data_IF_569749386495
#
_entry.id   IF_569749386495
#
_cell.length_a   1.000
_cell.length_b   1.000
_cell.length_c   1.000
_cell.angle_alpha   90.00
_cell.angle_beta   90.00
_cell.angle_gamma   90.00
#
_symmetry.space_group_name_H-M   'P 1'
#
loop_
_entity.id
_entity.type
_entity.pdbx_description
1 polymer ?
#
# COMPACT_ATOMS: atom_id res chain seq x y z
N UNK A 1 -18.48 5.36 -8.39
CA UNK A 1 -16.98 5.70 -8.57
C UNK A 1 -17.08 7.23 -7.84
N UNK A 2 -16.31 7.58 -7.20
CA UNK A 2 -15.71 8.95 -6.47
C UNK A 2 -15.59 9.93 -7.33
N UNK A 3 -16.06 11.08 -7.57
CA UNK A 3 -15.19 12.18 -8.35
C UNK A 3 -14.15 12.62 -8.54
N UNK A 4 -13.32 12.53 -7.29
CA UNK A 4 -11.74 12.69 -7.15
C UNK A 4 -11.18 11.57 -7.52
N UNK A 5 -11.74 10.12 -8.13
CA UNK A 5 -11.19 8.91 -8.34
C UNK A 5 -11.69 9.24 -10.36
N UNK A 6 -12.20 9.54 -10.63
CA UNK A 6 -12.42 10.55 -11.61
C UNK A 6 -11.67 10.89 -12.55
N UNK A 7 -11.47 12.36 -11.63
CA UNK A 7 -10.80 13.06 -12.48
C UNK A 7 -9.41 13.40 -12.17
N UNK A 8 -8.94 12.38 -10.99
CA UNK A 8 -7.59 11.15 -11.12
C UNK A 8 -7.33 10.86 -12.32
N UNK A 9 -8.26 9.74 -12.63
CA UNK A 9 -8.14 9.06 -14.21
C UNK A 9 -8.12 9.63 -15.19
N UNK A 10 -8.95 10.36 -15.37
CA UNK A 10 -8.69 11.74 -16.39
C UNK A 10 -7.24 12.19 -16.70
N UNK A 11 -6.62 12.70 -15.50
CA UNK A 11 -5.44 12.84 -15.59
C UNK A 11 -4.47 11.91 -16.06
N UNK A 12 -4.79 11.01 -15.88
CA UNK A 12 -3.72 9.48 -15.85
C UNK A 12 -4.04 9.29 -17.47
N UNK A 13 -5.25 9.66 -18.34
CA UNK A 13 -5.63 9.44 -19.29
C UNK A 13 -5.13 10.37 -20.38
N UNK A 14 -5.31 11.49 -20.27
CA UNK A 14 -4.25 12.61 -20.60
C UNK A 14 -3.09 12.35 -20.98
N UNK A 15 -1.91 12.50 -19.50
CA UNK A 15 -0.88 11.66 -19.64
C UNK A 15 -0.79 10.49 -20.52
N UNK A 16 -1.17 9.48 -20.42
CA UNK A 16 -1.04 7.90 -21.07
C UNK A 16 -0.89 8.09 -22.80
N UNK A 17 -2.10 9.45 -22.99
CA UNK A 17 -2.48 9.79 -24.38
C UNK A 17 -1.82 10.67 -25.40
N UNK A 18 -1.27 11.12 -23.95
CA UNK A 18 0.11 12.94 -24.39
C UNK A 18 -0.48 13.61 -25.38
N UNK A 19 -1.84 14.37 -24.62
CA UNK A 19 -2.55 15.11 -25.29
C UNK A 19 -1.74 16.02 -24.45
N UNK A 20 -1.80 17.53 -25.28
CA UNK A 20 -1.21 18.57 -25.05
C UNK A 20 -2.23 19.28 -24.07
N UNK A 21 -2.36 20.25 -23.63
CA UNK A 21 -3.20 20.95 -22.72
C UNK A 21 -4.44 21.66 -23.26
N UNK A 22 -4.40 21.86 -24.64
CA UNK A 22 -4.87 22.66 -25.71
C UNK A 22 -5.87 21.50 -25.91
N UNK A 23 -5.38 20.58 -27.01
CA UNK A 23 -6.36 19.62 -27.30
C UNK A 23 -6.95 18.96 -25.76
N UNK A 24 -6.35 18.94 -24.94
CA UNK A 24 -7.43 18.37 -23.84
C UNK A 24 -8.47 19.16 -23.36
N UNK A 25 -8.10 20.64 -23.14
CA UNK A 25 -9.38 21.69 -23.13
C UNK A 25 -10.67 21.17 -24.06
N UNK A 26 -10.03 21.07 -25.46
CA UNK A 26 -10.95 21.25 -26.86
C UNK A 26 -11.70 19.81 -26.58
N UNK A 27 -11.13 19.16 -25.79
CA UNK A 27 -11.67 17.79 -25.62
C UNK A 27 -12.58 17.50 -24.93
N UNK A 28 -12.10 18.14 -23.28
CA UNK A 28 -13.33 18.64 -22.43
C UNK A 28 -14.61 19.21 -22.73
N UNK A 29 -14.27 20.73 -23.59
CA UNK A 29 -15.54 21.00 -24.19
C UNK A 29 -16.21 20.56 -24.98
N UNK A 30 -15.66 19.88 -26.18
CA UNK A 30 -16.80 19.35 -27.00
C UNK A 30 -17.65 17.92 -26.46
N UNK A 31 -17.20 17.47 -25.41
CA UNK A 31 -18.30 16.44 -24.51
C UNK A 31 -19.16 17.24 -23.00
N UNK A 32 -18.67 18.39 -22.54
CA UNK A 32 -19.15 18.69 -21.45
C UNK A 32 -19.58 20.43 -21.52
N UNK A 33 -19.26 20.76 -22.81
CA UNK A 33 -19.13 22.48 -22.79
C UNK A 33 -18.41 23.14 -21.78
N UNK A 34 -17.51 21.93 -21.08
CA UNK A 34 -16.27 23.06 -19.84
C UNK A 34 -15.17 22.31 -20.23
N UNK A 35 -14.38 23.46 -20.17
CA UNK A 35 -12.61 23.83 -20.43
C UNK A 35 -11.77 22.80 -19.04
N UNK A 36 -12.39 22.72 -18.30
CA UNK A 36 -11.84 22.80 -16.75
C UNK A 36 -13.25 20.97 -15.79
N UNK A 37 -12.08 19.97 -15.32
CA UNK A 37 -12.30 19.16 -14.59
C UNK A 37 -13.49 19.48 -13.02
N UNK A 38 -12.66 20.73 -12.85
CA UNK A 38 -13.03 21.29 -11.30
C UNK A 38 -14.72 21.77 -11.20
N UNK A 39 -15.47 22.06 -12.33
CA UNK A 39 -16.72 22.71 -12.05
C UNK A 39 -17.30 21.24 -12.89
N UNK A 40 -16.89 20.32 -13.66
CA UNK A 40 -17.70 19.00 -13.92
C UNK A 40 -18.64 18.23 -12.96
N UNK A 41 -19.50 17.97 -13.38
CA UNK A 41 -20.38 16.68 -12.46
C UNK A 41 -19.73 15.38 -12.52
N UNK A 42 -20.49 14.37 -12.38
CA UNK A 42 -20.09 13.27 -12.12
C UNK A 42 -20.29 12.59 -13.57
N UNK A 43 -21.48 13.02 -13.85
CA UNK A 43 -21.92 12.34 -14.96
C UNK A 43 -21.11 12.90 -16.32
N UNK A 44 -20.99 14.07 -16.24
CA UNK A 44 -19.46 14.45 -17.42
C UNK A 44 -18.48 14.45 -17.00
N UNK A 45 -17.90 14.03 -16.47
CA UNK A 45 -16.88 13.18 -16.24
C UNK A 45 -16.72 11.67 -16.57
N UNK A 46 -17.75 11.06 -16.01
CA UNK A 46 -18.27 9.39 -16.72
C UNK A 46 -18.01 10.10 -18.55
N UNK A 47 -18.46 10.80 -18.91
CA UNK A 47 -19.04 10.68 -20.60
C UNK A 47 -17.58 10.99 -21.14
N UNK A 48 -16.60 12.23 -20.25
CA UNK A 48 -15.05 12.30 -20.50
C UNK A 48 -14.46 11.16 -20.68
N UNK A 49 -14.61 10.28 -19.81
CA UNK A 49 -14.18 8.96 -19.25
C UNK A 49 -14.32 7.85 -20.33
N UNK A 50 -15.87 8.03 -21.10
CA UNK A 50 -16.06 7.39 -22.49
C UNK A 50 -15.22 7.86 -23.09
N UNK A 51 -15.40 9.04 -23.61
CA UNK A 51 -14.69 9.37 -24.98
C UNK A 51 -12.93 8.79 -24.86
N UNK A 52 -12.36 9.13 -23.45
CA UNK A 52 -10.74 8.44 -23.67
C UNK A 52 -10.91 6.89 -23.66
N UNK A 53 -11.78 6.17 -23.11
CA UNK A 53 -11.74 4.64 -23.47
C UNK A 53 -12.07 4.73 -25.30
N UNK A 54 -13.02 5.09 -25.94
CA UNK A 54 -13.01 5.23 -27.39
C UNK A 54 -11.61 5.67 -27.84
N UNK A 55 -10.92 6.45 -27.45
CA UNK A 55 -9.55 6.91 -27.52
C UNK A 55 -8.89 5.85 -27.44
N UNK A 56 -8.82 4.35 -26.89
CA UNK A 56 -8.36 3.41 -26.69
C UNK A 56 -7.33 3.62 -25.34
N UNK A 57 -7.89 4.14 -24.41
CA UNK A 57 -7.44 4.19 -22.87
C UNK A 57 -8.29 3.34 -22.44
N UNK A 58 -6.93 2.26 -21.90
CA UNK A 58 -7.49 0.98 -20.90
C UNK A 58 -6.89 1.41 -19.60
N UNK A 59 -7.35 2.17 -18.63
CA UNK A 59 -6.82 2.06 -17.39
C UNK A 59 -6.40 1.15 -16.68
N UNK A 60 -5.03 1.23 -16.48
CA UNK A 60 -4.49 -0.16 -15.79
C UNK A 60 -4.23 0.40 -14.62
N UNK A 61 -5.30 -0.22 -14.01
CA UNK A 61 -5.29 -0.37 -12.53
C UNK A 61 -4.12 -1.46 -12.03
N UNK A 62 -3.20 -0.43 -11.43
CA UNK A 62 -2.12 -1.88 -11.08
C UNK A 62 -2.83 -1.87 -9.46
N UNK A 63 -3.23 -3.01 -9.64
CA UNK A 63 -3.89 -3.83 -8.51
C UNK A 63 -2.98 -3.36 -7.71
N UNK A 64 -3.13 -2.99 -6.26
CA UNK A 64 -1.92 -2.68 -5.42
C UNK A 64 -1.51 -4.38 -4.99
N UNK A 65 -0.18 -4.47 -5.90
CA UNK A 65 0.79 -5.55 -6.18
C UNK A 65 0.20 -7.12 -5.30
N UNK A 66 -0.59 -7.65 -5.83
CA UNK A 66 -1.35 -9.04 -5.32
C UNK A 66 -0.50 -9.23 -3.61
N UNK A 67 -0.96 -9.34 -2.80
CA UNK A 67 -0.66 -8.49 -1.34
C UNK A 67 -0.70 -10.90 -0.84
N UNK A 68 0.56 -11.33 -1.48
CA UNK A 68 0.92 -12.31 -1.28
C UNK A 68 0.73 -12.10 0.55
N UNK A 69 -0.14 -11.53 1.42
CA UNK A 69 0.12 -11.25 2.72
C UNK A 69 -0.61 -13.35 2.78
N UNK A 70 0.56 -14.16 2.95
CA UNK A 70 0.48 -15.62 2.66
C UNK A 70 1.92 -15.98 2.98
N UNK A 71 3.05 -15.41 3.50
CA UNK A 71 4.44 -16.00 4.04
C UNK A 71 4.50 -16.56 5.43
N UNK A 72 4.24 -17.43 5.05
CA UNK A 72 4.20 -17.77 6.69
C UNK A 72 5.63 -17.45 7.67
N UNK A 73 6.29 -16.85 7.43
CA UNK A 73 7.36 -16.36 8.34
C UNK A 73 7.37 -15.08 8.50
N UNK A 74 6.05 -14.43 7.92
CA UNK A 74 5.47 -13.10 8.38
C UNK A 74 4.39 -12.97 9.69
N UNK A 75 3.66 -14.37 9.57
CA UNK A 75 2.69 -14.95 10.31
C UNK A 75 3.23 -15.58 11.57
N UNK A 76 4.39 -15.96 11.19
CA UNK A 76 4.85 -16.63 12.44
C UNK A 76 6.19 -15.34 12.93
N UNK A 77 6.51 -14.18 12.56
CA UNK A 77 6.53 -13.05 13.17
C UNK A 77 5.95 -12.32 14.00
N UNK A 78 4.85 -12.06 13.40
CA UNK A 78 3.66 -11.96 14.11
C UNK A 78 2.90 -12.57 15.24
N UNK A 79 3.30 -13.84 15.21
CA UNK A 79 3.01 -14.82 16.63
C UNK A 79 3.63 -14.33 17.35
N UNK A 80 5.29 -14.56 17.41
CA UNK A 80 6.31 -14.68 18.23
C UNK A 80 6.25 -13.16 18.76
N UNK A 81 5.63 -12.01 18.18
CA UNK A 81 5.40 -10.92 18.62
C UNK A 81 4.67 -10.47 19.77
N UNK A 82 3.27 -11.31 19.20
CA UNK A 82 1.69 -11.57 20.39
C UNK A 82 2.35 -12.05 21.60
N UNK A 83 3.11 -13.37 21.51
CA UNK A 83 3.59 -14.13 22.85
C UNK A 83 4.26 -13.14 23.76
N UNK A 84 5.00 -12.33 23.00
CA UNK A 84 6.12 -11.65 23.85
C UNK A 84 5.20 -10.70 24.57
N UNK A 85 4.17 -9.64 23.65
CA UNK A 85 3.62 -8.52 24.71
C UNK A 85 2.59 -9.37 25.61
N UNK A 86 2.03 -10.38 25.28
CA UNK A 86 1.30 -10.95 26.51
C UNK A 86 2.29 -11.37 27.41
N UNK A 87 3.34 -12.12 27.69
CA UNK A 87 5.09 -11.96 28.60
C UNK A 87 4.71 -10.94 29.37
N UNK A 88 4.16 -9.63 28.68
CA UNK A 88 4.93 -7.98 29.55
C UNK A 88 6.62 -7.83 28.50
N UNK A 89 6.80 -8.68 27.68
CA UNK A 89 8.29 -8.06 27.37
C UNK A 89 8.59 -7.13 26.26
N UNK A 90 7.05 -7.09 25.51
CA UNK A 90 7.12 -6.11 24.73
C UNK A 90 5.79 -4.90 25.37
N UNK A 91 5.97 -3.42 25.37
CA UNK A 91 4.49 -2.95 25.46
C UNK A 91 3.86 -2.63 23.95
N UNK A 92 3.83 -2.67 23.13
CA UNK A 92 3.15 -2.30 21.72
C UNK A 92 3.41 -3.41 21.22
N UNK A 93 1.93 -3.81 20.46
CA UNK A 93 1.67 -4.92 19.96
C UNK A 93 1.05 -4.82 18.47
N UNK A 94 1.20 -3.49 18.23
CA UNK A 94 1.01 -2.75 16.86
C UNK A 94 1.91 -3.29 15.78
N UNK A 95 1.37 -3.33 14.72
CA UNK A 95 2.18 -4.01 13.65
C UNK A 95 2.99 -2.95 13.29
N UNK A 96 2.78 -1.39 13.38
CA UNK A 96 3.32 -0.49 13.38
C UNK A 96 5.18 -0.66 13.93
N UNK A 97 4.91 -1.00 15.19
CA UNK A 97 5.96 -1.43 16.29
C UNK A 97 6.68 -2.85 15.73
N UNK A 98 6.01 -3.97 15.01
CA UNK A 98 6.73 -5.07 14.22
C UNK A 98 7.68 -4.51 13.36
N UNK A 99 6.81 -3.49 12.33
CA UNK A 99 7.52 -3.48 10.97
C UNK A 99 8.80 -2.14 11.69
N UNK A 100 8.75 -1.63 12.66
CA UNK A 100 10.09 -0.69 12.47
C UNK A 100 10.91 -1.99 13.34
N UNK A 101 10.72 -2.86 14.49
CA UNK A 101 11.36 -3.67 14.87
C UNK A 101 12.18 -4.35 13.50
N UNK A 102 11.49 -4.63 12.33
CA UNK A 102 11.99 -5.78 11.27
C UNK A 102 13.20 -4.93 10.32
N UNK A 103 12.67 -3.70 10.43
CA UNK A 103 13.15 -2.34 9.52
C UNK A 103 14.81 -2.25 10.01
N UNK A 104 15.09 -1.77 11.48
CA UNK A 104 16.40 -1.79 12.25
C UNK A 104 17.02 -3.31 11.80
N UNK A 105 16.22 -4.04 11.32
CA UNK A 105 17.19 -5.18 11.33
C UNK A 105 17.15 -5.62 9.36
N UNK A 106 16.62 -5.35 8.82
CA UNK A 106 16.91 -5.75 7.65
C UNK A 106 16.76 -4.17 6.17
N UNK A 107 16.43 -3.36 6.66
CA UNK A 107 15.88 -2.14 6.38
C UNK A 107 14.87 -1.65 5.90
N UNK A 108 13.92 -3.21 5.44
CA UNK A 108 12.98 -3.08 4.88
C UNK A 108 11.56 -2.30 5.86
N UNK A 109 11.25 -1.60 5.72
CA UNK A 109 10.06 -1.07 6.01
C UNK A 109 8.45 -1.32 6.54
N UNK A 110 8.59 -2.63 5.90
CA UNK A 110 7.24 -3.57 6.00
C UNK A 110 7.67 -5.12 5.56
N UNK A 111 6.73 -5.30 6.46
CA UNK A 111 7.01 -7.39 6.91
C UNK A 111 6.78 -7.81 5.22
N UNK A 112 5.47 -7.30 4.80
CA UNK A 112 5.58 -7.62 3.50
C UNK A 112 6.31 -7.54 2.53
N UNK A 113 7.54 -7.09 2.57
CA UNK A 113 8.61 -6.54 1.74
C UNK A 113 9.98 -7.38 1.74
N UNK A 114 9.28 -8.26 3.24
CA UNK A 114 10.87 -9.00 3.12
C UNK A 114 11.03 -10.02 2.19
N UNK A 115 12.11 -10.70 1.97
CA UNK A 115 12.76 -11.77 1.46
C UNK A 115 12.46 -13.20 2.38
N UNK A 116 13.03 -13.71 2.01
CA UNK A 116 12.72 -15.41 2.76
C UNK A 116 13.79 -15.13 3.94
N UNK A 117 14.89 -15.05 3.29
CA UNK A 117 16.39 -14.88 4.26
C UNK A 117 16.42 -13.38 5.17
N UNK A 118 15.60 -12.71 4.72
CA UNK A 118 15.75 -11.21 5.78
C UNK A 118 14.32 -12.14 6.68
N UNK A 119 13.03 -12.39 6.65
CA UNK A 119 12.43 -13.17 7.39
C UNK A 119 12.87 -14.05 8.31
N UNK A 120 13.55 -15.15 8.01
CA UNK A 120 14.43 -15.83 8.60
C UNK A 120 15.49 -14.88 9.44
N UNK A 121 15.88 -14.51 9.43
CA UNK A 121 17.17 -13.33 10.19
C UNK A 121 15.66 -12.67 11.22
N UNK A 122 15.21 -11.90 10.98
CA UNK A 122 13.97 -11.25 11.99
C UNK A 122 13.59 -12.63 12.84
N UNK A 123 12.90 -13.81 12.83
CA UNK A 123 13.03 -14.84 13.46
C UNK A 123 13.56 -15.18 13.92
N UNK A 124 15.31 -15.22 14.10
CA UNK A 124 16.11 -15.85 14.82
C UNK A 124 16.45 -14.34 15.55
N UNK A 125 16.00 -13.65 15.41
CA UNK A 125 16.40 -12.50 16.53
C UNK A 125 15.42 -11.97 17.26
N UNK A 126 14.26 -12.42 17.40
CA UNK A 126 13.31 -12.68 18.34
C UNK A 126 12.86 -13.38 19.13
N UNK A 127 13.06 -14.56 18.93
CA UNK A 127 13.57 -15.87 19.76
C UNK A 127 14.77 -15.91 20.20
N UNK A 128 15.86 -15.38 20.06
CA UNK A 128 17.17 -15.08 20.72
C UNK A 128 16.67 -14.24 22.02
N UNK A 129 16.13 -13.23 21.77
CA UNK A 129 15.40 -12.09 22.52
C UNK A 129 14.21 -12.40 23.71
N UNK A 130 13.58 -13.55 23.18
CA UNK A 130 12.34 -14.19 23.98
C UNK A 130 13.31 -15.02 24.98
N UNK A 131 13.98 -15.69 24.18
CA UNK A 131 14.93 -16.61 25.56
C UNK A 131 15.44 -15.78 26.61
N UNK A 132 16.54 -14.61 25.72
CA UNK A 132 16.58 -13.85 27.03
C UNK A 132 15.91 -13.32 27.93
N UNK A 133 14.46 -12.97 27.70
CA UNK A 133 13.48 -12.65 28.76
C UNK A 133 12.88 -13.20 29.48
N UNK A 134 12.84 -14.77 28.91
CA UNK A 134 12.66 -15.57 29.59
C UNK A 134 13.42 -16.34 30.76
N UNK A 135 14.70 -16.04 30.41
CA UNK A 135 15.67 -16.70 31.17
C UNK A 135 16.04 -15.33 32.37
N UNK A 136 15.40 -14.17 31.85
CA UNK A 136 15.62 -12.98 32.98
C UNK A 136 14.24 -13.27 34.33
N UNK A 137 13.61 -13.66 33.49
CA UNK A 137 11.97 -13.57 34.42
C UNK A 137 12.18 -14.69 34.97
N UNK A 138 13.23 -16.00 35.41
CA UNK A 138 13.35 -17.20 35.22
C UNK A 138 13.73 -17.06 36.80
N UNK A 139 15.15 -16.05 36.47
CA UNK A 139 15.72 -15.89 37.25
C UNK A 139 15.09 -15.18 38.56
N UNK A 140 14.54 -14.40 38.41
CA UNK A 140 13.68 -13.52 39.02
C UNK A 140 12.40 -14.08 40.29
N UNK A 141 12.06 -15.29 40.19
CA UNK A 141 11.36 -16.34 40.77
C UNK A 141 11.84 -17.41 41.91
#
# INVERSE_FOLDING_TARGET
>A
MNRINLVKLIHVAKRDRRLDDDTYRQLLDSYTGLSSTKEMTIKQLESVMDAFYGLGFRPVFKRPGKITATDEQSKKIRSLWLEMFEAGFVRDSSERAINAYAHRITGVGRLEWLGTDQASRVIETLKKWQKRELKAQAALQ
#
